data_IF_497151171196
#
_entry.id   IF_497151171196
#
_cell.length_a   1.000
_cell.length_b   1.000
_cell.length_c   1.000
_cell.angle_alpha   90.00
_cell.angle_beta   90.00
_cell.angle_gamma   90.00
#
_symmetry.space_group_name_H-M   'P 1'
#
loop_
_entity.id
_entity.type
_entity.pdbx_description
1 polymer ?
#
# COMPACT_ATOMS: atom_id res chain seq x y z
N UNK A 1 6.12 -26.11 19.37
CA UNK A 1 6.53 -25.73 17.86
C UNK A 1 6.25 -26.98 17.06
N UNK A 2 6.80 -28.31 17.50
CA UNK A 2 6.51 -29.56 17.11
C UNK A 2 5.33 -30.19 17.05
N UNK A 3 5.00 -30.29 17.71
CA UNK A 3 3.49 -30.62 17.99
C UNK A 3 2.48 -29.78 17.15
N UNK A 4 2.61 -28.61 16.30
CA UNK A 4 1.70 -27.70 15.58
C UNK A 4 2.37 -27.55 13.73
N UNK A 5 3.38 -29.01 13.72
CA UNK A 5 3.68 -29.32 11.94
C UNK A 5 4.43 -28.32 11.54
N UNK A 6 5.64 -28.02 12.55
CA UNK A 6 6.84 -26.71 12.02
C UNK A 6 7.85 -27.65 11.62
N UNK A 7 8.47 -27.08 10.39
CA UNK A 7 9.59 -27.49 9.37
C UNK A 7 10.62 -27.62 10.70
N UNK A 8 11.70 -29.21 10.70
CA UNK A 8 12.90 -29.12 11.11
C UNK A 8 13.84 -27.64 11.46
N UNK A 9 14.23 -26.92 10.34
CA UNK A 9 14.98 -25.95 9.57
C UNK A 9 14.64 -24.74 10.81
N UNK A 10 13.28 -24.51 11.04
CA UNK A 10 12.31 -23.69 11.35
C UNK A 10 12.54 -23.22 12.97
N UNK A 11 12.55 -24.63 13.33
CA UNK A 11 12.70 -25.04 14.99
C UNK A 11 14.06 -25.18 15.32
N UNK A 12 15.39 -25.53 14.36
CA UNK A 12 16.70 -25.35 14.85
C UNK A 12 16.58 -23.79 14.97
N UNK A 13 16.31 -22.96 13.89
CA UNK A 13 16.20 -21.39 14.01
C UNK A 13 16.34 -20.89 15.11
N UNK A 14 15.07 -21.41 15.48
CA UNK A 14 14.32 -20.97 17.12
C UNK A 14 15.44 -21.16 17.85
N UNK A 15 15.94 -22.35 18.17
CA UNK A 15 17.23 -23.14 19.09
C UNK A 15 17.74 -22.59 19.43
N UNK A 16 18.52 -22.02 18.30
CA UNK A 16 20.30 -21.42 18.41
C UNK A 16 19.73 -19.77 18.99
N UNK A 17 18.75 -19.40 19.14
CA UNK A 17 18.70 -17.98 19.67
C UNK A 17 18.12 -18.11 20.74
N UNK A 18 17.18 -19.03 21.12
CA UNK A 18 16.86 -19.02 22.72
C UNK A 18 18.19 -19.65 23.47
N UNK A 19 19.06 -20.19 23.09
CA UNK A 19 20.37 -20.84 23.57
C UNK A 19 20.95 -19.26 23.70
N UNK A 20 20.91 -18.42 22.37
CA UNK A 20 22.04 -17.31 23.30
C UNK A 20 21.49 -16.22 24.32
N UNK A 21 20.16 -16.47 24.38
CA UNK A 21 19.60 -15.42 25.16
C UNK A 21 19.71 -16.28 26.16
N UNK A 22 19.24 -17.74 26.82
CA UNK A 22 20.15 -17.62 28.07
C UNK A 22 20.72 -18.10 28.58
N UNK A 23 21.66 -17.86 27.92
CA UNK A 23 23.64 -17.81 27.71
C UNK A 23 23.96 -16.29 28.25
N UNK A 24 23.07 -15.94 28.04
CA UNK A 24 22.77 -14.07 28.71
C UNK A 24 21.87 -13.50 29.53
N UNK A 25 21.18 -14.52 30.40
CA UNK A 25 20.11 -14.37 31.13
C UNK A 25 20.74 -13.04 32.26
N UNK A 26 19.93 -12.14 32.63
CA UNK A 26 20.49 -10.99 33.65
C UNK A 26 21.24 -10.26 33.36
N UNK A 27 21.81 -10.18 31.91
CA UNK A 27 22.39 -9.08 31.19
C UNK A 27 22.25 -8.43 30.00
N UNK A 28 20.58 -8.46 30.36
CA UNK A 28 19.96 -7.69 29.08
C UNK A 28 18.72 -6.94 29.89
N UNK A 29 18.61 -5.86 29.85
CA UNK A 29 17.04 -5.42 30.59
C UNK A 29 15.58 -5.41 29.65
N UNK A 30 16.05 -5.95 28.40
CA UNK A 30 15.04 -5.93 27.46
C UNK A 30 15.48 -6.99 26.38
N UNK A 31 14.65 -7.40 25.47
CA UNK A 31 14.36 -8.05 24.26
C UNK A 31 15.50 -7.01 22.98
N UNK A 32 14.89 -5.92 23.52
CA UNK A 32 15.33 -4.77 22.60
C UNK A 32 17.18 -4.38 22.80
N UNK A 33 17.57 -4.39 23.74
CA UNK A 33 19.00 -4.36 24.55
C UNK A 33 19.60 -5.23 24.23
N UNK A 34 19.36 -6.90 23.97
CA UNK A 34 19.56 -7.63 24.13
C UNK A 34 20.15 -8.14 22.45
N UNK A 35 18.64 -7.05 21.76
CA UNK A 35 19.56 -7.66 20.14
C UNK A 35 20.35 -6.27 19.99
N UNK A 36 20.42 -5.56 20.62
CA UNK A 36 21.85 -4.43 20.68
C UNK A 36 22.93 -4.77 20.96
N UNK A 37 23.00 -4.96 22.05
CA UNK A 37 24.17 -6.11 22.73
C UNK A 37 24.90 -7.31 21.94
N UNK A 38 23.68 -7.92 20.61
CA UNK A 38 23.91 -8.88 19.99
C UNK A 38 24.79 -8.70 18.67
N UNK A 39 24.03 -7.82 18.78
CA UNK A 39 24.72 -6.96 17.04
C UNK A 39 26.17 -6.72 17.34
N UNK A 40 26.40 -5.67 18.78
CA UNK A 40 27.89 -5.59 18.92
C UNK A 40 28.61 -6.61 19.29
N UNK A 41 28.39 -7.59 19.62
CA UNK A 41 28.80 -9.37 20.06
C UNK A 41 29.91 -9.43 18.54
N UNK A 42 28.62 -9.42 17.70
CA UNK A 42 28.72 -10.36 16.27
C UNK A 42 29.27 -9.28 14.76
N UNK A 43 29.51 -7.87 15.75
CA UNK A 43 30.35 -7.02 14.75
C UNK A 43 29.45 -6.44 13.81
N UNK A 44 28.37 -6.55 13.16
CA UNK A 44 26.46 -6.17 12.52
C UNK A 44 26.41 -5.01 12.69
N UNK A 45 26.51 -3.67 12.02
CA UNK A 45 25.96 -2.77 12.02
C UNK A 45 24.55 -2.97 11.68
N UNK A 46 23.68 -2.15 11.99
CA UNK A 46 22.61 -2.10 11.95
C UNK A 46 21.56 -1.99 10.46
N UNK A 47 22.45 -1.33 9.32
CA UNK A 47 21.95 -1.33 8.06
C UNK A 47 22.15 -2.84 7.62
N UNK A 48 23.23 -3.94 8.22
CA UNK A 48 23.55 -5.11 7.54
C UNK A 48 21.86 -5.69 7.27
N UNK A 49 21.70 -6.61 5.96
CA UNK A 49 20.49 -7.55 5.82
C UNK A 49 20.60 -8.39 7.34
N UNK A 50 21.97 -8.71 7.86
CA UNK A 50 22.11 -9.71 8.80
C UNK A 50 21.25 -9.30 10.59
N UNK A 51 21.31 -8.03 10.54
CA UNK A 51 20.66 -7.39 11.55
C UNK A 51 19.11 -7.48 11.03
N UNK A 52 18.35 -7.14 10.26
CA UNK A 52 17.33 -7.94 9.83
C UNK A 52 16.54 -9.19 9.84
N UNK A 53 17.59 -10.21 9.96
CA UNK A 53 17.30 -11.59 10.35
C UNK A 53 17.11 -11.61 11.98
N UNK A 54 17.89 -11.13 12.59
CA UNK A 54 18.38 -11.30 14.29
C UNK A 54 17.14 -10.36 14.83
N UNK A 55 16.76 -8.67 14.56
CA UNK A 55 16.22 -8.85 14.83
C UNK A 55 14.88 -9.72 14.83
N UNK A 56 14.27 -10.35 13.55
CA UNK A 56 12.89 -10.67 13.51
C UNK A 56 13.50 -11.74 14.33
N UNK A 57 14.35 -12.41 14.77
CA UNK A 57 14.31 -13.95 15.58
C UNK A 57 13.66 -13.36 16.94
N UNK A 58 14.39 -12.86 17.41
CA UNK A 58 14.39 -12.51 18.95
C UNK A 58 12.92 -11.93 19.08
N UNK A 59 12.48 -10.98 18.12
CA UNK A 59 11.00 -10.61 17.87
C UNK A 59 9.75 -11.67 18.06
N UNK A 60 10.51 -12.88 17.69
CA UNK A 60 9.44 -14.30 17.23
C UNK A 60 9.69 -14.62 18.82
N UNK A 61 10.84 -14.69 19.83
CA UNK A 61 10.91 -15.49 20.94
C UNK A 61 10.09 -14.16 21.89
N UNK A 62 10.33 -13.55 22.05
CA UNK A 62 9.57 -12.49 22.73
C UNK A 62 8.12 -12.51 22.19
N UNK A 63 7.38 -12.47 21.20
CA UNK A 63 6.18 -12.85 20.91
C UNK A 63 5.57 -14.04 21.63
N UNK A 64 6.33 -15.07 21.78
CA UNK A 64 5.88 -16.36 22.22
C UNK A 64 6.36 -16.45 23.46
N UNK A 65 7.08 -15.84 24.41
CA UNK A 65 7.34 -15.43 25.40
C UNK A 65 6.04 -14.52 26.64
N UNK A 66 6.14 -13.16 26.00
CA UNK A 66 5.29 -12.20 26.26
C UNK A 66 3.53 -12.73 25.94
N UNK A 67 3.31 -13.52 25.13
CA UNK A 67 2.06 -13.53 24.47
C UNK A 67 1.57 -14.70 23.95
N UNK A 68 2.57 -15.89 24.09
CA UNK A 68 2.25 -17.15 23.49
C UNK A 68 1.78 -17.57 22.57
N UNK A 69 2.16 -16.44 21.73
CA UNK A 69 2.33 -16.58 20.16
C UNK A 69 3.60 -17.57 19.46
N UNK A 70 3.37 -18.44 18.82
CA UNK A 70 3.93 -19.62 18.28
C UNK A 70 4.96 -19.19 16.79
N UNK A 71 6.06 -19.09 16.51
CA UNK A 71 6.71 -18.33 15.66
C UNK A 71 6.17 -18.90 14.59
N UNK A 72 5.46 -17.58 13.40
CA UNK A 72 4.93 -17.91 12.31
C UNK A 72 5.85 -17.16 11.13
N UNK A 73 5.13 -17.66 10.01
CA UNK A 73 6.02 -16.80 8.62
C UNK A 73 6.05 -15.21 8.42
N UNK A 74 4.79 -14.92 9.30
CA UNK A 74 4.73 -13.50 9.24
C UNK A 74 5.69 -13.00 10.60
N UNK A 75 6.68 -11.86 10.26
CA UNK A 75 7.29 -11.06 10.97
C UNK A 75 6.50 -10.80 12.08
N UNK A 76 6.42 -11.47 13.50
CA UNK A 76 5.69 -10.67 14.68
C UNK A 76 6.42 -8.82 14.52
N UNK A 77 5.64 -8.25 14.01
CA UNK A 77 5.73 -7.26 14.17
C UNK A 77 5.34 -6.69 15.74
N UNK A 78 5.62 -5.90 16.56
CA UNK A 78 5.21 -5.45 17.60
C UNK A 78 4.63 -4.39 16.88
N UNK A 79 3.57 -3.98 16.25
CA UNK A 79 2.70 -3.32 16.13
C UNK A 79 1.90 -3.56 16.78
N UNK A 80 1.39 -4.05 17.14
CA UNK A 80 0.60 -4.85 18.64
C UNK A 80 1.41 -4.42 20.09
N UNK A 81 2.63 -3.81 19.83
CA UNK A 81 3.58 -3.21 21.07
C UNK A 81 3.89 -2.16 21.40
N UNK A 82 4.39 -1.49 19.74
CA UNK A 82 3.70 0.06 19.68
C UNK A 82 1.92 -0.31 20.91
N UNK A 83 2.02 0.01 22.06
CA UNK A 83 0.56 0.40 22.08
C UNK A 83 0.14 1.58 21.34
N UNK A 84 -1.20 1.32 20.56
CA UNK A 84 -1.28 1.59 19.32
C UNK A 84 -1.51 2.67 19.91
N UNK A 85 -1.06 3.74 18.83
CA UNK A 85 -1.60 5.60 19.24
C UNK A 85 -2.95 5.24 20.04
N UNK A 86 -3.32 4.38 19.84
CA UNK A 86 -4.89 4.22 20.30
C UNK A 86 -5.35 4.16 21.88
N UNK A 87 -4.36 2.71 22.19
CA UNK A 87 -3.95 2.57 23.44
C UNK A 87 -3.26 3.19 24.29
N UNK A 88 -2.72 4.08 23.67
CA UNK A 88 -2.01 5.49 24.37
C UNK A 88 -3.04 6.59 25.21
N UNK A 89 -3.95 6.48 24.17
CA UNK A 89 -5.10 7.48 23.97
C UNK A 89 -5.85 7.26 25.51
N UNK A 90 -6.35 8.05 26.47
CA UNK A 90 -7.03 8.34 27.39
C UNK A 90 -7.97 9.33 27.04
N UNK A 91 -8.96 9.34 28.24
CA UNK A 91 -10.29 10.26 27.83
C UNK A 91 -10.65 11.03 26.58
N UNK A 92 -11.13 12.42 26.71
CA UNK A 92 -11.56 12.60 25.54
C UNK A 92 -11.09 12.16 23.71
N UNK A 93 -9.65 12.21 24.25
CA UNK A 93 -9.26 12.01 22.78
C UNK A 93 -9.34 10.36 22.38
N UNK A 94 -9.52 9.37 23.13
CA UNK A 94 -9.96 7.69 22.27
C UNK A 94 -11.39 7.75 22.08
N UNK A 95 -12.20 8.99 23.07
CA UNK A 95 -14.04 9.00 22.67
C UNK A 95 -13.99 9.42 21.35
N UNK A 96 -13.05 10.73 20.79
CA UNK A 96 -13.52 11.40 19.51
C UNK A 96 -12.85 10.11 18.68
N UNK A 97 -11.87 9.47 18.50
CA UNK A 97 -11.37 8.74 17.53
C UNK A 97 -12.68 7.73 17.55
N UNK A 98 -13.02 6.83 18.27
CA UNK A 98 -14.40 5.78 18.82
C UNK A 98 -16.08 6.35 18.03
N UNK A 99 -15.78 7.57 18.44
CA UNK A 99 -16.98 7.90 17.47
C UNK A 99 -17.12 8.56 16.39
N UNK A 100 -15.66 8.75 15.89
CA UNK A 100 -16.06 9.10 14.30
C UNK A 100 -15.07 7.45 14.05
N UNK A 101 -14.60 6.79 13.98
CA UNK A 101 -15.20 5.08 13.46
C UNK A 101 -16.65 4.69 13.42
N UNK A 102 -17.55 4.89 14.70
CA UNK A 102 -18.76 4.69 14.87
C UNK A 102 -19.79 5.10 13.51
N UNK A 103 -19.73 6.23 13.64
CA UNK A 103 -20.20 7.07 12.67
C UNK A 103 -19.56 7.28 10.99
N UNK A 104 -18.95 6.50 10.98
CA UNK A 104 -18.28 6.25 9.58
C UNK A 104 -18.59 5.11 8.60
N UNK A 105 -18.28 4.21 10.13
CA UNK A 105 -19.30 2.69 9.37
C UNK A 105 -20.63 3.17 9.28
N UNK A 106 -21.62 3.62 10.20
CA UNK A 106 -22.59 3.86 9.54
C UNK A 106 -22.67 4.82 8.74
N UNK A 107 -22.33 5.84 7.92
CA UNK A 107 -22.17 6.36 6.89
C UNK A 107 -21.59 6.00 5.57
N UNK A 108 -21.21 4.09 5.76
CA UNK A 108 -20.31 3.21 4.72
C UNK A 108 -19.55 3.31 4.08
N UNK A 109 -18.30 4.30 5.06
CA UNK A 109 -17.10 4.13 4.51
C UNK A 109 -16.32 3.18 4.31
N UNK A 110 -15.41 3.24 3.82
CA UNK A 110 -14.66 1.82 3.43
C UNK A 110 -13.98 1.65 4.58
N UNK A 111 -13.74 0.39 4.91
CA UNK A 111 -13.34 0.26 7.03
C UNK A 111 -11.59 0.76 6.57
N UNK A 112 -11.13 0.42 5.65
CA UNK A 112 -9.53 0.72 5.28
C UNK A 112 -9.17 2.46 5.16
N UNK A 113 -10.10 2.38 4.86
CA UNK A 113 -10.11 4.68 5.13
C UNK A 113 -10.52 4.78 6.35
N UNK A 114 -11.50 4.09 7.50
CA UNK A 114 -11.58 4.52 8.19
C UNK A 114 -9.94 4.08 9.70
N UNK A 115 -9.27 3.64 9.32
CA UNK A 115 -8.55 2.89 9.71
C UNK A 115 -7.23 3.83 9.95
N UNK A 116 -7.01 3.66 8.44
CA UNK A 116 -5.95 5.13 8.16
C UNK A 116 -6.34 6.23 8.56
N UNK A 117 -7.47 6.69 8.69
CA UNK A 117 -7.77 8.17 9.38
C UNK A 117 -7.52 7.82 10.82
N UNK A 118 -8.27 7.26 11.23
CA UNK A 118 -8.26 6.78 12.96
C UNK A 118 -6.56 6.80 13.15
N UNK A 119 -5.63 5.85 12.49
CA UNK A 119 -4.50 5.65 12.99
C UNK A 119 -3.82 6.90 12.56
N UNK A 120 -3.85 8.22 11.76
CA UNK A 120 -3.21 9.08 11.78
C UNK A 120 -3.54 9.79 12.96
N UNK A 121 -5.03 10.44 13.19
CA UNK A 121 -5.50 10.87 14.72
C UNK A 121 -5.26 10.28 15.88
N UNK A 122 -4.89 9.46 15.89
CA UNK A 122 -4.16 8.29 17.14
C UNK A 122 -2.61 8.99 17.40
N UNK A 123 -2.31 9.03 16.06
CA UNK A 123 -0.29 9.11 16.19
C UNK A 123 -0.46 10.54 16.54
N UNK A 124 -1.64 11.57 16.41
CA UNK A 124 -1.59 13.03 16.56
C UNK A 124 -1.38 13.25 18.21
N UNK A 125 -2.87 12.82 18.28
CA UNK A 125 -3.37 12.92 20.20
C UNK A 125 -2.59 12.26 21.22
N UNK A 126 -2.07 11.12 20.85
CA UNK A 126 -0.42 10.37 21.51
C UNK A 126 0.47 11.46 21.41
N UNK A 127 1.23 12.00 20.23
CA UNK A 127 1.90 12.89 20.21
C UNK A 127 1.47 14.03 21.32
N UNK A 128 0.28 14.85 20.97
CA UNK A 128 0.14 15.98 22.14
C UNK A 128 0.02 15.36 23.68
N UNK A 129 -0.53 14.12 24.15
CA UNK A 129 0.03 13.36 25.08
C UNK A 129 1.58 13.21 26.08
N UNK A 130 2.10 13.17 24.86
CA UNK A 130 4.31 13.09 24.90
C UNK A 130 4.32 14.56 24.92
N UNK A 131 3.77 15.40 25.11
CA UNK A 131 4.23 16.97 25.39
C UNK A 131 3.31 17.48 26.44
N UNK A 132 2.41 16.35 27.44
CA UNK A 132 1.93 17.04 28.60
C UNK A 132 0.36 17.49 27.97
N UNK A 133 0.06 17.47 26.50
CA UNK A 133 -1.57 17.82 26.58
C UNK A 133 -2.27 17.05 26.95
N UNK A 134 -3.30 17.08 27.75
CA UNK A 134 -3.95 15.87 28.16
C UNK A 134 -5.72 16.20 27.72
N UNK A 135 -5.87 17.41 27.33
CA UNK A 135 -7.15 17.81 26.96
C UNK A 135 -7.07 18.44 26.11
N UNK A 136 -8.06 18.70 24.95
CA UNK A 136 -8.37 19.35 24.23
C UNK A 136 -7.85 21.40 23.96
N UNK A 137 -8.10 21.68 25.52
CA UNK A 137 -7.81 23.14 25.22
C UNK A 137 -6.20 22.91 25.49
N UNK A 138 -5.27 22.13 25.91
CA UNK A 138 -3.87 22.08 26.07
C UNK A 138 -3.23 22.10 24.70
N UNK A 139 -4.56 21.87 23.74
CA UNK A 139 -3.37 22.03 22.54
C UNK A 139 -3.51 23.15 21.66
N UNK A 140 -2.54 23.92 21.69
CA UNK A 140 -1.87 24.99 21.16
C UNK A 140 -1.49 24.52 19.66
N UNK A 141 -1.57 26.26 18.91
CA UNK A 141 -1.01 26.25 17.88
C UNK A 141 0.46 25.62 17.41
N UNK A 142 1.23 26.46 18.45
CA UNK A 142 2.95 25.95 18.66
C UNK A 142 2.99 24.22 18.87
N UNK A 143 2.15 23.98 19.64
CA UNK A 143 2.52 22.16 19.76
C UNK A 143 1.25 21.90 18.56
N UNK A 144 1.41 21.93 17.52
CA UNK A 144 0.18 21.41 16.77
C UNK A 144 1.83 21.50 15.44
N UNK A 145 2.18 22.96 15.59
CA UNK A 145 3.06 23.13 14.50
C UNK A 145 4.76 21.86 15.31
N UNK A 146 4.73 22.05 15.98
CA UNK A 146 6.00 20.95 16.74
C UNK A 146 5.72 19.68 16.05
N UNK A 147 4.25 19.33 15.68
CA UNK A 147 3.60 17.48 14.98
C UNK A 147 3.88 18.06 13.28
N UNK A 148 3.74 19.02 12.85
CA UNK A 148 4.20 18.38 11.58
C UNK A 148 5.23 19.08 10.85
N UNK A 149 6.31 20.12 11.64
CA UNK A 149 7.66 20.58 11.56
C UNK A 149 8.33 20.36 11.96
N UNK A 150 9.90 19.88 12.30
CA UNK A 150 11.31 20.35 12.95
C UNK A 150 12.00 20.50 12.27
N UNK A 151 12.51 21.68 13.11
CA UNK A 151 13.38 22.94 12.83
C UNK A 151 13.40 23.46 10.89
N UNK A 152 12.19 23.76 10.89
CA UNK A 152 11.60 24.31 9.59
C UNK A 152 11.33 23.24 8.31
N UNK A 153 11.92 22.06 8.84
CA UNK A 153 11.32 20.74 7.81
C UNK A 153 10.09 20.03 7.65
N UNK A 154 9.44 19.87 6.86
CA UNK A 154 8.30 19.25 7.34
C UNK A 154 7.75 17.99 7.39
N UNK A 155 7.91 17.48 8.78
CA UNK A 155 7.71 15.76 8.88
C UNK A 155 6.34 15.67 8.30
N UNK A 156 5.19 15.79 7.99
CA UNK A 156 4.27 15.49 7.73
C UNK A 156 3.31 15.85 6.78
N UNK A 157 2.60 15.55 6.11
CA UNK A 157 1.72 16.08 4.68
C UNK A 157 0.77 16.53 4.82
N UNK A 158 0.00 17.36 3.58
CA UNK A 158 -1.48 16.84 3.16
C UNK A 158 -2.21 15.94 3.72
N UNK A 159 -2.28 15.02 3.58
CA UNK A 159 -3.09 13.65 3.67
C UNK A 159 -3.13 13.52 5.32
N UNK A 160 -2.29 13.44 6.12
CA UNK A 160 -2.16 13.19 7.67
C UNK A 160 -2.82 14.50 8.09
N UNK A 161 -2.40 15.85 7.90
CA UNK A 161 -3.82 16.93 8.01
C UNK A 161 -4.71 16.30 7.77
N UNK A 162 -5.68 16.28 6.69
CA UNK A 162 -6.81 15.94 6.25
C UNK A 162 -7.51 15.31 7.17
N UNK A 163 -6.78 14.03 7.16
CA UNK A 163 -7.37 12.83 7.96
C UNK A 163 -7.62 13.10 9.03
N UNK A 164 -6.79 14.15 10.04
CA UNK A 164 -6.60 14.32 11.14
C UNK A 164 -8.30 15.42 11.57
N UNK A 165 -8.27 16.37 10.27
CA UNK A 165 -9.44 17.21 10.72
C UNK A 165 -10.70 16.41 10.26
N UNK A 166 -10.87 15.02 9.55
CA UNK A 166 -11.85 14.59 9.03
C UNK A 166 -12.12 14.30 10.42
N UNK A 167 -11.76 13.50 11.48
CA UNK A 167 -11.70 13.15 12.77
C UNK A 167 -12.25 13.96 13.33
N UNK A 168 -11.60 15.15 13.84
CA UNK A 168 -12.32 15.94 14.36
C UNK A 168 -13.49 16.38 13.93
N UNK A 169 -13.92 16.69 12.73
CA UNK A 169 -14.91 17.43 12.20
C UNK A 169 -15.91 16.05 12.28
N UNK A 170 -15.96 14.92 12.71
CA UNK A 170 -16.98 14.18 12.41
C UNK A 170 -17.15 14.14 14.55
N UNK A 171 -16.83 15.22 15.64
CA UNK A 171 -17.04 15.31 16.93
C UNK A 171 -18.65 16.13 16.65
N UNK A 172 -19.28 16.00 15.91
CA UNK A 172 -20.59 16.91 15.91
C UNK A 172 -21.52 16.06 17.14
N UNK A 173 -22.22 16.48 17.49
CA UNK A 173 -23.24 15.95 18.96
C UNK A 173 -22.05 15.42 20.12
N UNK A 174 -21.10 15.86 20.29
CA UNK A 174 -19.61 15.77 21.34
C UNK A 174 -19.97 16.81 22.38
N UNK A 175 -19.70 16.59 23.46
CA UNK A 175 -19.59 17.98 24.22
C UNK A 175 -18.39 18.97 23.56
N UNK A 176 -17.45 18.32 22.84
CA UNK A 176 -16.18 18.87 22.85
C UNK A 176 -16.12 19.45 21.19
N UNK A 177 -17.82 19.17 20.78
CA UNK A 177 -17.62 19.96 19.64
C UNK A 177 -17.23 21.46 19.34
N UNK A 178 -17.07 22.13 19.68
CA UNK A 178 -16.58 23.14 19.57
C UNK A 178 -14.85 23.54 19.37
N UNK A 179 -14.26 23.10 20.47
CA UNK A 179 -12.84 22.53 20.77
C UNK A 179 -12.52 21.91 19.71
N UNK A 180 -12.71 20.80 18.92
CA UNK A 180 -12.40 20.22 17.96
C UNK A 180 -12.47 20.88 16.36
N UNK A 181 -13.84 22.15 16.58
CA UNK A 181 -13.80 23.01 15.62
C UNK A 181 -12.58 23.78 15.60
N UNK A 182 -12.64 24.50 16.50
CA UNK A 182 -11.17 25.46 16.90
C UNK A 182 -9.53 24.57 16.62
N UNK A 183 -9.56 23.59 16.56
CA UNK A 183 -8.69 22.61 16.22
C UNK A 183 -8.18 22.37 15.09
N UNK A 184 -9.84 22.71 14.07
CA UNK A 184 -9.15 22.06 12.45
C UNK A 184 -9.24 23.98 12.22
N UNK A 185 -9.01 24.70 12.46
CA UNK A 185 -9.07 26.21 12.67
C UNK A 185 -7.91 26.40 12.44
N UNK A 186 -6.73 25.84 13.02
CA UNK A 186 -5.85 26.35 13.89
C UNK A 186 -4.65 25.70 12.97
N UNK A 187 -4.91 24.36 12.26
CA UNK A 187 -4.41 23.79 11.46
C UNK A 187 -3.30 23.94 10.41
N UNK A 188 -1.85 23.69 10.52
CA UNK A 188 -1.03 24.37 9.52
C UNK A 188 -1.77 24.38 8.02
N UNK A 189 -1.82 24.94 7.36
CA UNK A 189 -2.25 25.44 5.95
C UNK A 189 -1.22 24.63 4.71
N UNK A 190 -1.27 23.23 4.71
CA UNK A 190 -0.60 22.40 3.57
C UNK A 190 -1.04 22.05 2.35
N UNK A 191 -0.13 22.45 1.62
CA UNK A 191 -0.40 22.42 0.34
C UNK A 191 -0.27 21.32 -0.41
N UNK A 192 -1.49 20.50 -1.35
CA UNK A 192 -1.93 19.19 -1.68
C UNK A 192 -0.64 19.30 -3.18
N UNK A 193 0.57 18.89 -2.59
CA UNK A 193 1.01 18.92 -3.97
C UNK A 193 1.55 17.65 -4.23
N UNK A 194 0.38 17.23 -5.53
CA UNK A 194 0.53 16.18 -6.17
C UNK A 194 1.89 15.69 -6.91
N UNK A 195 2.54 14.80 -6.80
CA UNK A 195 3.91 15.11 -7.77
C UNK A 195 3.14 14.39 -9.00
N UNK A 196 3.53 14.52 -9.74
CA UNK A 196 3.63 13.59 -11.31
C UNK A 196 4.07 12.17 -11.03
N UNK A 197 3.08 11.32 -11.60
CA UNK A 197 2.81 9.91 -11.31
C UNK A 197 3.82 9.32 -12.25
N UNK A 198 4.50 8.54 -12.17
CA UNK A 198 5.54 7.38 -13.05
C UNK A 198 4.71 7.04 -13.58
N UNK A 199 4.90 6.54 -14.98
CA UNK A 199 4.42 5.48 -15.66
C UNK A 199 5.13 5.33 -16.60
N UNK A 200 5.56 4.16 -17.23
CA UNK A 200 5.81 2.95 -17.92
C UNK A 200 6.20 3.54 -19.10
N UNK A 201 7.60 3.52 -19.71
CA UNK A 201 8.27 4.21 -20.68
C UNK A 201 7.76 2.75 -21.78
N UNK A 202 8.11 3.74 -23.17
CA UNK A 202 7.76 2.84 -24.07
C UNK A 202 8.54 1.44 -24.43
N UNK A 203 9.15 1.77 -23.99
CA UNK A 203 10.92 0.87 -24.24
C UNK A 203 10.60 -0.12 -22.74
N UNK A 204 9.96 0.22 -21.42
CA UNK A 204 9.96 -0.81 -20.37
C UNK A 204 8.66 -1.39 -20.85
N UNK A 205 7.55 -0.57 -21.36
CA UNK A 205 6.57 -1.96 -22.13
C UNK A 205 6.96 -2.81 -23.46
N UNK A 206 7.85 -2.62 -24.10
CA UNK A 206 8.06 -3.26 -24.65
C UNK A 206 8.80 -4.67 -24.18
N UNK A 207 9.85 -4.30 -23.27
CA UNK A 207 10.33 -5.55 -22.33
C UNK A 207 9.19 -6.53 -21.60
N UNK A 208 8.42 -5.51 -21.04
CA UNK A 208 7.21 -6.27 -20.24
C UNK A 208 6.25 -7.17 -21.14
N UNK A 209 6.55 -6.57 -22.27
CA UNK A 209 4.97 -7.24 -23.83
C UNK A 209 6.26 -8.78 -24.06
N UNK A 210 7.40 -8.36 -24.35
CA UNK A 210 8.32 -9.56 -24.56
C UNK A 210 8.23 -10.55 -23.65
N UNK A 211 8.57 -10.20 -22.07
CA UNK A 211 8.73 -11.51 -21.65
C UNK A 211 7.76 -12.19 -21.24
N UNK A 212 6.20 -11.40 -21.28
CA UNK A 212 5.26 -12.44 -20.83
C UNK A 212 4.61 -13.27 -22.21
N UNK A 213 5.53 -13.19 -23.36
CA UNK A 213 4.92 -13.78 -24.35
C UNK A 213 6.01 -14.82 -24.41
N UNK A 214 7.55 -14.79 -23.55
CA UNK A 214 8.54 -15.61 -23.82
C UNK A 214 8.30 -16.55 -23.00
N UNK A 215 7.85 -18.26 -23.23
CA UNK A 215 7.74 -19.03 -22.38
C UNK A 215 8.99 -19.27 -21.49
N UNK A 216 9.94 -18.67 -21.96
CA UNK A 216 11.26 -19.54 -21.43
C UNK A 216 11.61 -18.39 -20.32
N UNK A 217 10.54 -17.61 -19.88
CA UNK A 217 10.82 -16.60 -19.09
C UNK A 217 11.28 -17.53 -17.77
N UNK A 218 11.90 -17.21 -16.60
CA UNK A 218 12.04 -17.51 -15.10
C UNK A 218 10.49 -17.00 -14.62
N UNK A 219 9.76 -16.51 -15.38
CA UNK A 219 8.41 -16.36 -14.39
C UNK A 219 6.89 -17.59 -14.15
N UNK A 220 6.37 -17.46 -13.11
CA UNK A 220 5.71 -18.44 -13.07
C UNK A 220 4.19 -18.53 -13.70
N UNK A 221 3.16 -19.11 -14.51
CA UNK A 221 2.30 -19.04 -14.96
C UNK A 221 1.46 -18.04 -14.00
N UNK A 222 1.32 -17.86 -12.93
CA UNK A 222 0.31 -17.28 -12.32
C UNK A 222 0.66 -15.89 -12.18
N UNK A 223 2.44 -15.28 -12.34
CA UNK A 223 2.83 -14.46 -12.23
C UNK A 223 2.41 -13.33 -13.47
N UNK A 224 3.10 -14.36 -14.69
CA UNK A 224 2.33 -13.85 -16.01
C UNK A 224 1.11 -13.67 -16.06
N UNK A 225 -0.15 -14.56 -15.59
CA UNK A 225 -1.50 -14.12 -15.93
C UNK A 225 -1.54 -12.99 -15.10
N UNK A 226 -1.68 -12.30 -13.82
CA UNK A 226 -1.50 -11.39 -12.97
C UNK A 226 -1.28 -10.32 -13.75
N UNK A 227 0.25 -10.55 -14.09
CA UNK A 227 0.89 -9.39 -14.62
C UNK A 227 0.07 -8.41 -16.01
N UNK A 228 -0.18 -9.58 -17.24
CA UNK A 228 -0.92 -9.39 -18.29
C UNK A 228 -2.26 -9.25 -18.43
N UNK A 229 -3.20 -9.78 -17.18
CA UNK A 229 -4.46 -8.65 -16.72
C UNK A 229 -4.72 -7.14 -16.46
N UNK A 230 -3.39 -7.48 -15.11
CA UNK A 230 -2.90 -5.98 -15.18
C UNK A 230 -2.45 -4.74 -16.38
N UNK A 231 -1.80 -5.51 -17.13
CA UNK A 231 -1.37 -4.23 -17.85
C UNK A 231 -2.47 -4.21 -19.18
N UNK A 232 -3.47 -5.05 -19.81
CA UNK A 232 -4.13 -5.07 -20.45
C UNK A 232 -5.07 -4.32 -20.23
N UNK A 233 -5.93 -4.94 -18.70
CA UNK A 233 -7.02 -4.10 -18.38
C UNK A 233 -7.13 -3.29 -17.60
N UNK A 234 -6.12 -2.67 -17.31
CA UNK A 234 -5.36 -1.83 -16.14
C UNK A 234 -6.55 -1.99 -14.65
N UNK A 235 -7.17 -3.32 -14.70
CA UNK A 235 -7.78 -3.61 -13.36
C UNK A 235 -7.02 -3.38 -12.39
N UNK A 236 -7.86 -2.64 -10.91
CA UNK A 236 -6.99 -2.66 -9.16
C UNK A 236 -6.23 -3.71 -9.07
N UNK A 237 -5.33 -3.90 -8.34
CA UNK A 237 -4.47 -5.31 -7.44
C UNK A 237 -5.84 -5.69 -6.75
N UNK A 238 -6.49 -5.17 -6.13
CA UNK A 238 -7.64 -5.73 -4.86
C UNK A 238 -8.86 -6.32 -5.97
N UNK A 239 -9.14 -6.02 -7.24
CA UNK A 239 -10.08 -6.38 -8.24
C UNK A 239 -9.38 -7.82 -8.71
N UNK A 240 -7.99 -7.92 -9.19
CA UNK A 240 -7.39 -9.04 -9.45
C UNK A 240 -7.36 -10.11 -8.54
N UNK A 241 -6.96 -9.62 -7.14
CA UNK A 241 -7.09 -10.33 -6.29
C UNK A 241 -8.45 -11.04 -5.94
N UNK A 242 -9.79 -10.47 -6.19
CA UNK A 242 -11.15 -11.17 -6.15
C UNK A 242 -11.56 -12.02 -7.22
N UNK A 243 -11.10 -11.94 -8.35
CA UNK A 243 -11.36 -12.37 -9.54
C UNK A 243 -11.48 -13.95 -9.24
N UNK A 244 -13.26 -14.37 -9.71
CA UNK A 244 -13.16 -16.35 -9.82
C UNK A 244 -12.48 -16.65 -11.29
N UNK A 245 -12.96 -18.02 -11.48
CA UNK A 245 -12.71 -18.39 -12.58
C UNK A 245 -14.03 -17.72 -13.94
N UNK A 246 -15.49 -17.84 -13.24
CA UNK A 246 -16.38 -17.57 -13.70
C UNK A 246 -16.28 -15.76 -13.84
N UNK A 247 -15.42 -14.76 -13.21
CA UNK A 247 -14.98 -13.67 -14.12
C UNK A 247 -14.79 -13.64 -15.39
N UNK A 248 -14.42 -15.03 -15.70
CA UNK A 248 -13.80 -14.49 -17.32
C UNK A 248 -14.60 -15.77 -17.97
N UNK A 249 -15.34 -15.52 -19.24
CA UNK A 249 -16.17 -15.56 -20.19
C UNK A 249 -15.30 -16.14 -21.48
N UNK A 250 -14.72 -16.98 -21.43
CA UNK A 250 -13.84 -17.55 -22.73
C UNK A 250 -14.27 -17.83 -24.09
N UNK A 251 -15.88 -17.98 -24.50
CA UNK A 251 -17.18 -18.09 -25.11
C UNK A 251 -16.98 -16.77 -25.74
N UNK A 252 -17.21 -15.44 -25.18
CA UNK A 252 -17.36 -14.37 -25.31
C UNK A 252 -16.57 -13.24 -25.53
N UNK A 253 -15.49 -13.83 -25.45
CA UNK A 253 -14.21 -13.21 -24.80
C UNK A 253 -14.31 -11.87 -23.85
N UNK A 254 -14.64 -11.79 -22.93
CA UNK A 254 -14.96 -10.80 -21.93
C UNK A 254 -14.88 -11.24 -20.23
N UNK A 255 -14.30 -10.19 -19.78
CA UNK A 255 -14.16 -10.57 -18.37
C UNK A 255 -15.41 -9.37 -17.74
N UNK A 256 -15.92 -9.85 -16.57
CA UNK A 256 -16.95 -9.33 -15.96
C UNK A 256 -16.56 -9.24 -14.55
N UNK A 257 -16.78 -8.49 -13.80
CA UNK A 257 -16.31 -8.48 -12.20
C UNK A 257 -17.53 -7.05 -11.69
N UNK A 258 -17.40 -7.10 -10.21
CA UNK A 258 -17.83 -6.25 -9.70
C UNK A 258 -16.36 -5.33 -9.00
N UNK A 259 -16.14 -4.60 -8.80
CA UNK A 259 -15.29 -3.45 -8.50
C UNK A 259 -15.07 -3.54 -7.06
N UNK A 260 -13.75 -3.77 -6.24
CA UNK A 260 -13.83 -4.07 -4.89
C UNK A 260 -14.29 -2.44 -4.42
N UNK A 261 -13.47 -1.20 -4.91
CA UNK A 261 -13.68 -0.24 -4.43
C UNK A 261 -14.85 0.59 -4.28
N UNK A 262 -15.50 0.68 -6.12
CA UNK A 262 -16.36 1.53 -6.50
C UNK A 262 -17.67 0.98 -6.28
N UNK A 263 -18.17 -0.52 -6.05
CA UNK A 263 -19.08 -1.48 -6.36
C UNK A 263 -20.06 -1.33 -7.26
N UNK A 264 -19.27 -0.93 -8.41
CA UNK A 264 -19.56 -0.71 -10.08
C UNK A 264 -19.22 -2.41 -10.56
N UNK A 265 -20.52 -2.29 -11.40
CA UNK A 265 -20.13 -3.65 -12.34
C UNK A 265 -19.31 -3.05 -13.76
N UNK A 266 -18.31 -3.85 -13.52
CA UNK A 266 -17.11 -3.49 -15.34
C UNK A 266 -17.60 -4.71 -15.79
N UNK A 267 -17.23 -4.74 -17.10
CA UNK A 267 -17.67 -5.42 -18.47
C UNK A 267 -16.30 -5.13 -19.24
N UNK A 268 -15.39 -5.33 -19.54
CA UNK A 268 -14.09 -5.39 -20.40
C UNK A 268 -14.02 -6.34 -21.61
N UNK A 269 -13.33 -6.46 -22.65
CA UNK A 269 -12.61 -7.64 -23.59
C UNK A 269 -11.76 -7.95 -22.79
N UNK A 270 -11.72 -9.52 -22.91
CA UNK A 270 -10.98 -10.32 -23.06
C UNK A 270 -9.88 -10.48 -24.30
N UNK A 271 -8.67 -9.68 -24.02
CA UNK A 271 -7.78 -10.12 -25.41
C UNK A 271 -7.18 -11.39 -25.05
N UNK A 272 -6.97 -11.88 -26.73
CA UNK A 272 -6.61 -13.25 -26.51
C UNK A 272 -4.99 -13.69 -25.90
N UNK A 273 -4.22 -12.64 -25.75
CA UNK A 273 -3.04 -12.51 -25.01
C UNK A 273 -3.28 -12.83 -23.56
N UNK A 274 -4.30 -12.35 -23.28
CA UNK A 274 -4.55 -12.31 -21.76
C UNK A 274 -5.32 -13.86 -21.43
N UNK A 275 -6.44 -14.28 -22.11
CA UNK A 275 -7.19 -15.18 -22.45
C UNK A 275 -6.14 -16.35 -22.27
N UNK A 276 -5.06 -16.69 -23.14
CA UNK A 276 -4.05 -17.73 -23.26
C UNK A 276 -2.82 -17.37 -22.46
N UNK A 277 -3.20 -16.71 -21.74
CA UNK A 277 -1.67 -17.38 -20.32
C UNK A 277 -2.56 -17.09 -19.27
N UNK A 278 -4.07 -16.58 -19.01
CA UNK A 278 -4.85 -17.38 -17.87
C UNK A 278 -5.18 -18.51 -17.89
N UNK A 279 -5.72 -19.31 -19.22
CA UNK A 279 -6.02 -20.49 -20.03
C UNK A 279 -4.60 -21.52 -19.22
N UNK A 280 -3.30 -21.09 -19.48
CA UNK A 280 -2.43 -21.95 -20.24
C UNK A 280 -2.01 -21.79 -17.89
N UNK A 281 -2.48 -20.61 -16.86
CA UNK A 281 -2.06 -21.15 -15.67
C UNK A 281 -3.24 -21.73 -15.11
N UNK A 282 -4.33 -21.99 -15.49
CA UNK A 282 -5.65 -22.26 -15.21
C UNK A 282 -4.95 -24.47 -15.31
N UNK A 283 -4.56 -24.45 -16.55
CA UNK A 283 -4.26 -25.84 -16.99
C UNK A 283 -2.92 -26.48 -16.55
N UNK A 284 -2.56 -25.48 -16.15
CA UNK A 284 -0.80 -25.91 -15.68
C UNK A 284 -0.26 -26.15 -14.45
N UNK A 285 -0.65 -24.71 -13.58
CA UNK A 285 0.05 -24.49 -12.36
C UNK A 285 -1.05 -24.35 -11.63
N UNK A 286 -2.64 -23.94 -11.83
CA UNK A 286 -3.59 -23.82 -10.69
C UNK A 286 -4.25 -25.49 -10.42
N UNK A 287 -3.72 -25.54 -8.73
CA UNK A 287 -4.07 -26.67 -8.49
C UNK A 287 -5.94 -27.68 -8.57
N UNK A 288 -6.26 -28.13 -9.04
CA UNK A 288 -6.98 -29.09 -9.56
C UNK A 288 -8.17 -29.30 -8.73
N UNK A 289 -7.57 -30.15 -7.50
CA UNK A 289 -9.00 -30.17 -6.47
C UNK A 289 -8.71 -29.27 -5.36
N UNK A 290 -8.95 -27.85 -5.74
CA UNK A 290 -9.30 -26.88 -4.74
C UNK A 290 -10.80 -26.15 -5.14
N UNK A 291 -11.38 -26.26 -4.20
CA UNK A 291 -13.08 -25.88 -3.67
C UNK A 291 -13.12 -24.65 -3.80
N UNK A 292 -11.94 -23.86 -4.16
CA UNK A 292 -11.74 -22.05 -3.79
C UNK A 292 -12.39 -22.09 -5.47
N UNK A 293 -13.55 -21.05 -5.63
CA UNK A 293 -13.36 -20.63 -6.97
C UNK A 293 -13.18 -19.15 -7.33
N UNK A 294 -11.68 -19.36 -6.48
CA UNK A 294 -10.83 -18.09 -6.93
C UNK A 294 -9.87 -18.11 -8.11
N UNK A 295 -9.86 -17.51 -8.86
CA UNK A 295 -8.96 -17.15 -10.03
C UNK A 295 -8.02 -17.77 -9.88
N UNK A 296 -7.47 -17.18 -8.68
CA UNK A 296 -5.48 -17.27 -8.14
C UNK A 296 -5.68 -17.52 -6.85
N UNK A 297 -5.26 -18.69 -6.69
CA UNK A 297 -4.84 -19.41 -5.48
C UNK A 297 -3.76 -18.98 -4.81
N UNK A 298 -3.55 -19.45 -3.34
CA UNK A 298 -2.44 -18.79 -2.47
C UNK A 298 -1.35 -20.09 -2.60
N UNK A 299 0.13 -19.62 -2.61
CA UNK A 299 0.99 -20.68 -3.03
C UNK A 299 1.01 -21.57 -1.95
N UNK A 300 1.07 -21.85 -0.94
CA UNK A 300 1.46 -22.79 0.72
C UNK A 300 0.23 -22.90 0.64
N UNK A 301 -1.13 -22.69 0.08
CA UNK A 301 -2.40 -23.01 1.09
C UNK A 301 -3.44 -22.53 -0.39
N UNK A 302 -3.88 -23.72 -0.74
CA UNK A 302 -4.53 -23.39 -2.46
C UNK A 302 -6.05 -23.51 -2.06
N UNK A 303 -6.19 -23.86 -0.54
CA UNK A 303 -8.01 -23.07 -0.62
C UNK A 303 -7.58 -22.23 -0.02
N UNK A 304 -7.09 -21.05 -0.03
CA UNK A 304 -7.04 -19.66 0.87
C UNK A 304 -6.93 -18.77 -0.68
N UNK A 305 -7.76 -17.62 -0.70
CA UNK A 305 -7.64 -16.58 -1.91
C UNK A 305 -6.53 -15.71 -1.59
N UNK A 306 -6.05 -15.35 -2.39
CA UNK A 306 -4.90 -14.47 -2.57
C UNK A 306 -5.14 -12.84 -1.76
N UNK A 307 -4.11 -12.13 -1.08
CA UNK A 307 -4.52 -10.61 -0.69
C UNK A 307 -4.03 -9.70 -1.92
N UNK A 308 -4.99 -9.06 -2.09
CA UNK A 308 -4.57 -7.72 -2.62
C UNK A 308 -3.24 -7.36 -2.86
N UNK A 309 -2.51 -7.79 -1.45
CA UNK A 309 -0.74 -7.46 -1.32
C UNK A 309 0.02 -8.30 -1.55
N UNK A 310 -0.36 -9.96 -1.85
CA UNK A 310 0.54 -10.14 -2.79
C UNK A 310 0.50 -10.58 -4.19
N UNK A 311 -0.55 -9.73 -4.78
CA UNK A 311 -0.49 -8.77 -6.30
C UNK A 311 0.57 -7.93 -6.27
N UNK A 312 0.16 -7.18 -5.42
CA UNK A 312 1.37 -5.85 -4.99
C UNK A 312 2.80 -6.33 -4.85
N UNK A 313 2.98 -7.60 -4.29
CA UNK A 313 4.59 -8.11 -4.32
C UNK A 313 4.95 -9.01 -5.21
N UNK A 314 3.87 -9.53 -6.21
CA UNK A 314 3.78 -9.99 -7.92
C UNK A 314 4.41 -8.69 -8.61
N UNK A 315 3.90 -7.74 -8.76
CA UNK A 315 4.51 -7.10 -9.79
C UNK A 315 5.91 -6.46 -9.18
N UNK A 316 5.75 -5.96 -7.71
CA UNK A 316 7.71 -5.91 -7.82
C UNK A 316 8.25 -6.80 -7.87
N UNK A 317 8.23 -7.88 -7.67
CA UNK A 317 8.95 -9.06 -7.96
C UNK A 317 9.54 -9.11 -9.56
N UNK A 318 8.47 -8.96 -10.27
CA UNK A 318 8.36 -8.97 -11.88
C UNK A 318 9.30 -7.83 -12.47
N UNK A 319 8.83 -6.84 -11.83
CA UNK A 319 9.87 -5.46 -12.20
C UNK A 319 11.27 -5.48 -11.66
N UNK A 320 11.85 -6.60 -10.66
CA UNK A 320 12.96 -6.61 -10.08
C UNK A 320 13.68 -7.49 -11.25
N UNK A 321 12.96 -8.72 -11.49
CA UNK A 321 13.35 -9.58 -12.29
C UNK A 321 14.22 -9.64 -13.58
N UNK A 322 13.27 -8.29 -14.06
CA UNK A 322 13.28 -7.36 -15.33
C UNK A 322 14.54 -6.41 -15.23
N UNK A 323 14.64 -6.37 -13.65
CA UNK A 323 16.06 -4.95 -13.63
C UNK A 323 15.26 -4.13 -13.89
N UNK A 324 14.30 -3.43 -13.78
CA UNK A 324 13.60 -2.35 -14.82
C UNK A 324 12.91 -1.47 -13.46
N UNK A 325 13.66 -0.38 -13.44
CA UNK A 325 13.17 0.51 -12.14
C UNK A 325 13.79 0.13 -10.65
N UNK A 326 14.86 -0.29 -10.40
CA UNK A 326 15.33 -1.21 -9.65
C UNK A 326 15.89 -0.08 -8.72
N UNK A 327 15.87 0.11 -7.31
CA UNK A 327 15.72 1.17 -6.10
C UNK A 327 14.69 2.16 -6.56
N UNK A 328 13.57 1.91 -7.25
CA UNK A 328 12.56 3.06 -7.14
C UNK A 328 11.52 2.51 -6.24
N UNK A 329 10.92 3.66 -5.43
CA UNK A 329 9.44 3.45 -4.76
C UNK A 329 8.18 2.97 -5.96
N UNK A 330 8.41 3.33 -7.23
CA UNK A 330 7.37 3.95 -8.38
C UNK A 330 7.74 2.14 -8.98
N UNK A 331 7.28 0.83 -8.63
CA UNK A 331 7.45 -0.01 -8.83
C UNK A 331 5.94 -1.45 -8.48
N UNK A 332 4.94 -0.77 -8.29
CA UNK A 332 4.02 -1.89 -7.79
C UNK A 332 2.81 -2.01 -8.85
N UNK A 333 2.02 -2.78 -8.69
CA UNK A 333 1.00 -2.90 -9.47
C UNK A 333 -0.03 -1.19 -10.29
N UNK A 334 -0.38 -0.50 -9.36
CA UNK A 334 -0.36 0.26 -10.10
C UNK A 334 -0.32 1.16 -11.18
N UNK A 335 1.00 0.98 -11.65
CA UNK A 335 1.56 1.22 -12.63
C UNK A 335 0.71 1.03 -14.14
N UNK A 336 0.66 -0.72 -14.49
CA UNK A 336 -0.18 -0.78 -15.46
C UNK A 336 -1.45 -0.39 -15.39
N UNK A 337 -2.07 0.30 -14.35
CA UNK A 337 -3.57 1.01 -14.66
C UNK A 337 -2.94 2.99 -14.80
N UNK A 338 -1.99 3.06 -14.65
CA UNK A 338 -1.58 4.57 -15.03
C UNK A 338 -0.97 4.32 -16.83
N UNK A 339 -0.35 3.36 -16.93
CA UNK A 339 -0.02 2.91 -18.01
C UNK A 339 -1.13 3.12 -18.98
N UNK A 340 -2.40 2.19 -18.59
CA UNK A 340 -3.09 1.85 -19.45
C UNK A 340 -3.99 3.48 -20.05
N UNK A 341 -3.94 3.82 -18.77
CA UNK A 341 -5.20 5.08 -18.47
C UNK A 341 -3.91 6.56 -19.54
N UNK A 342 -3.12 6.46 -19.32
CA UNK A 342 -2.36 7.45 -19.61
C UNK A 342 -2.51 7.09 -21.58
N UNK A 343 -2.02 5.90 -21.65
CA UNK A 343 -2.33 5.30 -23.32
C UNK A 343 -2.86 5.37 -23.91
N UNK A 344 -4.39 5.02 -23.74
CA UNK A 344 -5.26 5.64 -23.89
C UNK A 344 -6.20 7.09 -23.95
N UNK A 345 -5.12 7.88 -23.23
CA UNK A 345 -5.42 9.36 -23.39
C UNK A 345 -4.59 9.72 -24.89
N UNK A 346 -3.60 8.87 -24.91
CA UNK A 346 -2.44 9.46 -25.97
C UNK A 346 -3.41 8.98 -27.42
N UNK A 347 -4.04 8.13 -26.93
CA UNK A 347 -4.54 7.33 -28.49
C UNK A 347 -5.63 8.32 -28.63
N UNK A 348 -6.39 9.21 -28.39
CA UNK A 348 -7.24 10.40 -28.25
C UNK A 348 -8.57 9.30 -27.80
N UNK A 349 -8.60 8.76 -27.13
CA UNK A 349 -9.80 8.21 -26.17
C UNK A 349 -10.18 8.93 -25.48
N UNK A 350 -11.35 9.09 -25.41
CA UNK A 350 -12.15 10.65 -24.37
C UNK A 350 -12.24 10.40 -23.04
N UNK A 351 -12.23 11.06 -22.50
CA UNK A 351 -12.03 10.84 -20.42
C UNK A 351 -13.16 10.33 -20.07
N UNK A 352 -14.23 10.26 -20.92
CA UNK A 352 -15.63 9.70 -20.59
C UNK A 352 -15.52 8.03 -20.45
N UNK A 353 -15.07 8.03 -22.00
CA UNK A 353 -14.94 6.24 -21.55
C UNK A 353 -13.80 5.67 -21.61
N UNK A 354 -12.75 6.27 -20.85
CA UNK A 354 -11.53 6.19 -20.14
C UNK A 354 -12.20 5.76 -19.05
N UNK A 355 -12.86 6.69 -18.14
CA UNK A 355 -13.32 6.83 -16.76
C UNK A 355 -14.07 5.43 -16.92
N UNK A 356 -14.93 4.96 -17.97
CA UNK A 356 -15.76 3.71 -17.82
C UNK A 356 -15.22 2.67 -18.16
N UNK A 357 -14.33 2.69 -19.08
CA UNK A 357 -12.92 1.29 -18.91
C UNK A 357 -12.47 1.20 -17.07
N UNK A 358 -11.82 2.18 -16.60
CA UNK A 358 -11.69 2.13 -15.75
C UNK A 358 -12.69 2.03 -14.49
N UNK A 359 -13.62 2.25 -14.81
CA UNK A 359 -14.82 1.99 -13.22
C UNK A 359 -14.70 3.55 -12.50
N UNK A 360 -14.73 4.34 -12.94
CA UNK A 360 -14.09 5.49 -11.94
C UNK A 360 -15.88 6.20 -11.67
N UNK A 361 -15.98 6.45 -10.45
CA UNK A 361 -17.38 7.05 -10.03
C UNK A 361 -17.50 8.63 -10.67
N UNK A 362 -15.98 9.54 -9.89
CA UNK A 362 -16.05 10.98 -10.68
C UNK A 362 -15.60 10.71 -11.61
N UNK A 363 -15.65 11.59 -13.01
CA UNK A 363 -14.65 11.89 -14.11
C UNK A 363 -13.15 12.66 -13.10
N UNK A 364 -13.21 13.63 -12.23
CA UNK A 364 -12.20 13.94 -11.55
C UNK A 364 -10.92 13.01 -11.42
N UNK A 365 -11.49 11.96 -10.92
CA UNK A 365 -10.64 11.36 -11.22
C UNK A 365 -9.48 10.59 -11.65
N UNK A 366 -10.00 11.09 -12.98
CA UNK A 366 -9.17 10.97 -14.11
C UNK A 366 -7.86 12.16 -14.36
N UNK A 367 -8.12 13.20 -13.76
CA UNK A 367 -7.27 14.59 -13.99
C UNK A 367 -5.85 14.24 -13.35
N UNK A 368 -5.45 12.66 -12.52
CA UNK A 368 -4.05 12.33 -12.23
C UNK A 368 -3.44 12.02 -13.76
N UNK A 369 -4.27 11.35 -14.70
CA UNK A 369 -3.35 10.84 -15.40
C UNK A 369 -3.73 12.10 -16.93
N UNK A 370 -4.49 12.83 -17.05
CA UNK A 370 -4.55 13.97 -17.82
C UNK A 370 -3.09 14.79 -17.68
N UNK A 371 -2.72 15.16 -16.56
CA UNK A 371 -1.46 15.94 -16.07
C UNK A 371 -0.53 14.99 -16.63
N UNK A 372 -0.21 14.01 -16.89
CA UNK A 372 0.49 13.04 -17.25
C UNK A 372 0.76 12.94 -19.08
N UNK A 373 -0.23 13.24 -19.40
CA UNK A 373 0.12 13.42 -21.23
C UNK A 373 0.36 14.30 -21.56
N UNK A 374 1.60 14.65 -21.41
CA UNK A 374 2.68 15.70 -21.96
C UNK A 374 2.02 15.99 -23.02
N UNK A 375 1.88 15.21 -24.59
CA UNK A 375 1.69 15.01 -25.83
C UNK A 375 0.73 16.42 -25.93
N UNK A 376 -0.53 15.77 -25.31
CA UNK A 376 -2.08 16.89 -25.44
C UNK A 376 -1.69 17.97 -24.53
N UNK A 377 -1.02 17.83 -23.63
CA UNK A 377 -0.43 18.97 -22.43
C UNK A 377 0.03 20.28 -23.42
N UNK A 378 1.23 19.73 -24.73
CA UNK A 378 1.84 20.80 -25.10
C UNK A 378 0.87 21.20 -26.24
N UNK A 379 -0.54 20.77 -26.80
CA UNK A 379 -1.17 21.51 -27.66
C UNK A 379 -2.07 22.62 -26.71
N UNK A 380 -2.07 22.38 -25.76
CA UNK A 380 -2.56 23.43 -24.83
C UNK A 380 -2.11 24.46 -24.75
N UNK A 381 -0.38 24.52 -25.02
CA UNK A 381 0.46 25.83 -24.79
C UNK A 381 -0.25 27.27 -25.49
N UNK A 382 -0.24 27.94 -25.14
CA UNK A 382 -0.50 29.42 -25.91
C UNK A 382 0.80 29.64 -26.81
N UNK A 383 0.57 29.74 -28.16
CA UNK A 383 0.91 30.13 -29.19
C UNK A 383 1.67 31.40 -28.30
N UNK A 384 3.26 31.35 -28.33
CA UNK A 384 3.98 32.64 -27.88
C UNK A 384 4.39 33.51 -29.14
N UNK A 385 4.47 32.64 -30.55
CA UNK A 385 4.68 33.73 -31.45
C UNK A 385 4.20 34.72 -31.59
N UNK A 386 3.26 35.14 -31.07
CA UNK A 386 2.76 37.29 -31.02
C UNK A 386 3.44 37.47 -29.67
N UNK A 387 4.73 36.94 -29.10
CA UNK A 387 5.49 37.32 -28.39
C UNK A 387 6.66 37.12 -28.42
N UNK A 388 7.43 38.34 -28.72
CA UNK A 388 8.66 38.32 -29.24
C UNK A 388 9.70 38.22 -28.67
N UNK A 389 10.34 37.00 -28.22
CA UNK A 389 11.53 36.62 -27.40
C UNK A 389 12.52 36.75 -28.48
N UNK A 390 13.73 37.57 -27.49
CA UNK A 390 14.92 37.49 -28.23
C UNK A 390 15.75 36.02 -28.75
N UNK A 391 16.42 36.13 -29.14
CA UNK A 391 17.43 34.96 -29.89
C UNK A 391 17.86 34.32 -28.77
N UNK A 392 18.76 34.83 -27.91
CA UNK A 392 19.65 35.01 -27.15
C UNK A 392 18.70 33.90 -25.75
N UNK A 393 17.15 33.65 -25.90
CA UNK A 393 16.69 32.94 -24.97
C UNK A 393 16.49 31.55 -24.84
N UNK A 394 17.15 31.06 -26.28
CA UNK A 394 16.60 29.62 -26.57
C UNK A 394 18.18 29.13 -26.41
N UNK A 395 19.74 29.77 -26.08
CA UNK A 395 20.64 29.07 -26.42
C UNK A 395 20.99 28.56 -25.20
N UNK A 396 20.38 27.44 -24.40
CA UNK A 396 20.51 27.01 -22.79
C UNK A 396 20.65 25.13 -22.86
#
# INVERSE_FOLDING_TARGET
MKQQGYGKVSIGGVQVRLKELFEQEGNYASYGDFYEKLLKRKGISKGDERSKYYRLSIRRIEAFDEYGHLPNRFAFIPTLQQKSSMNQLEGLFKTIIEHYKEVSLQTGKASSSIIVESNYAAAFFAYMQSKGAYTLADVTEPLILSYFYDRGRQLRGYTCQKSIIRVLRSSKGLLCQKECKYLCDIMPPLKNIRKNFAILSDDETAIIASTLENDNSNLTLRDKAVISIAMYTGLRGSDIAKMTVDTIDFERDLITLEQSKTHQKLVLPLRAVVGNVVMEYLKKERPKEVNIQRLFTHLYDPEKPISPGVIGKIARRFFNKLGIRKGECQNGIRLFRRYLATKLLRNGVTPRYISEIMGHISPESLNPYIDADIVHLRECGIDISKYPVREEVFDV
#
